data_IF_724288464890
#
_entry.id   IF_724288464890
#
_cell.length_a   1.000
_cell.length_b   1.000
_cell.length_c   1.000
_cell.angle_alpha   90.00
_cell.angle_beta   90.00
_cell.angle_gamma   90.00
#
_symmetry.space_group_name_H-M   'P 1'
#
loop_
_entity.id
_entity.type
_entity.pdbx_description
1 polymer ?
#
# COMPACT_ATOMS: atom_id res chain seq x y z
N UNK A 1 8.57 -80.93 -29.42
CA UNK A 1 8.47 -80.07 -30.12
C UNK A 1 8.27 -78.57 -29.63
N UNK A 2 8.68 -78.46 -28.70
CA UNK A 2 8.46 -77.17 -27.67
C UNK A 2 9.70 -76.33 -27.64
N UNK A 3 10.72 -76.59 -27.94
CA UNK A 3 12.20 -76.03 -27.77
C UNK A 3 12.25 -74.90 -28.68
N UNK A 4 12.06 -74.90 -29.84
CA UNK A 4 11.92 -73.35 -31.04
C UNK A 4 11.31 -72.69 -30.87
N UNK A 5 10.19 -72.70 -30.17
CA UNK A 5 9.31 -70.89 -30.11
C UNK A 5 9.98 -70.46 -28.76
N UNK A 6 10.92 -70.74 -27.77
CA UNK A 6 10.99 -69.46 -26.65
C UNK A 6 12.48 -68.96 -27.20
N UNK A 7 13.30 -69.62 -28.12
CA UNK A 7 14.23 -68.58 -28.51
C UNK A 7 13.63 -67.32 -29.63
N UNK A 8 12.67 -67.26 -30.58
CA UNK A 8 12.12 -66.24 -31.47
C UNK A 8 11.72 -65.32 -30.58
N UNK A 9 10.84 -65.38 -29.66
CA UNK A 9 10.03 -64.67 -28.63
C UNK A 9 10.89 -64.00 -28.25
N UNK A 10 12.32 -64.77 -27.50
CA UNK A 10 13.68 -63.49 -26.69
C UNK A 10 14.31 -62.35 -28.00
N UNK A 11 14.43 -63.22 -29.08
CA UNK A 11 14.91 -62.08 -30.41
C UNK A 11 14.20 -61.04 -30.43
N UNK A 12 12.14 -61.28 -30.43
CA UNK A 12 11.15 -60.25 -30.96
C UNK A 12 11.49 -59.34 -29.58
N UNK A 13 11.08 -59.33 -28.40
CA UNK A 13 11.03 -58.57 -27.02
C UNK A 13 12.78 -58.28 -26.91
N UNK A 14 13.52 -58.54 -27.60
CA UNK A 14 15.06 -58.10 -27.79
C UNK A 14 15.17 -56.50 -28.88
N UNK A 15 14.20 -56.81 -29.98
CA UNK A 15 14.18 -55.82 -30.82
C UNK A 15 13.22 -54.58 -30.63
N UNK A 16 12.36 -55.45 -30.00
CA UNK A 16 10.95 -53.96 -29.75
C UNK A 16 11.94 -53.48 -27.83
N UNK A 17 12.53 -53.51 -27.31
CA UNK A 17 13.15 -53.04 -26.24
C UNK A 17 13.94 -52.12 -26.66
N UNK A 18 15.33 -52.33 -27.95
CA UNK A 18 15.90 -51.64 -28.28
C UNK A 18 14.98 -50.31 -29.79
N UNK A 19 14.14 -50.85 -29.91
CA UNK A 19 13.33 -49.80 -30.84
C UNK A 19 12.55 -48.65 -29.68
N UNK A 20 12.06 -49.41 -28.56
CA UNK A 20 11.34 -48.12 -27.80
C UNK A 20 12.80 -47.24 -26.76
N UNK A 21 13.88 -47.85 -26.59
CA UNK A 21 14.80 -46.65 -26.25
C UNK A 21 15.99 -46.03 -27.18
N UNK A 22 15.65 -46.32 -28.34
CA UNK A 22 16.25 -45.43 -29.46
C UNK A 22 14.58 -43.94 -29.64
N UNK A 23 13.62 -44.39 -29.57
CA UNK A 23 12.35 -43.56 -29.65
C UNK A 23 12.40 -42.78 -28.52
N UNK A 24 12.61 -43.05 -27.52
CA UNK A 24 12.81 -42.42 -26.16
C UNK A 24 14.18 -41.79 -26.43
N UNK A 25 15.13 -41.29 -26.98
CA UNK A 25 16.14 -40.87 -27.35
C UNK A 25 16.25 -39.63 -27.97
N UNK A 26 14.89 -39.56 -29.09
CA UNK A 26 14.53 -38.44 -29.94
C UNK A 26 13.01 -37.38 -29.74
N UNK A 27 12.65 -37.98 -28.64
CA UNK A 27 11.40 -36.91 -27.83
C UNK A 27 12.06 -36.01 -26.98
N UNK A 28 13.32 -36.14 -26.46
CA UNK A 28 13.68 -35.04 -25.26
C UNK A 28 14.52 -33.75 -26.31
N UNK A 29 13.90 -33.02 -27.18
CA UNK A 29 14.44 -31.92 -27.82
C UNK A 29 13.60 -31.00 -27.11
N UNK A 30 12.93 -31.46 -25.77
CA UNK A 30 12.82 -29.75 -25.21
C UNK A 30 13.46 -29.32 -25.56
N UNK A 31 13.47 -28.01 -25.84
CA UNK A 31 13.98 -26.20 -25.98
C UNK A 31 14.47 -26.42 -24.36
N UNK A 32 15.26 -26.64 -23.61
CA UNK A 32 15.45 -26.91 -22.36
C UNK A 32 16.09 -24.58 -22.39
N UNK A 33 15.83 -24.31 -21.88
CA UNK A 33 15.77 -22.35 -22.00
C UNK A 33 17.49 -22.79 -21.09
N UNK A 34 18.95 -22.48 -21.46
CA UNK A 34 19.86 -22.44 -20.79
C UNK A 34 20.31 -21.52 -20.39
N UNK A 35 19.22 -20.21 -20.03
CA UNK A 35 19.34 -18.92 -19.35
C UNK A 35 19.17 -19.16 -17.94
N UNK A 36 20.23 -18.43 -17.11
CA UNK A 36 19.64 -18.47 -15.75
C UNK A 36 18.11 -18.22 -15.36
N UNK A 37 17.40 -19.07 -14.47
CA UNK A 37 16.25 -18.44 -14.43
C UNK A 37 16.17 -17.83 -13.04
N UNK A 38 15.06 -16.85 -13.09
CA UNK A 38 15.21 -16.37 -11.50
C UNK A 38 13.92 -16.25 -11.30
N UNK A 39 13.27 -15.93 -10.12
CA UNK A 39 11.48 -16.21 -10.27
C UNK A 39 11.05 -15.02 -8.87
N UNK A 40 10.31 -13.89 -9.62
CA UNK A 40 9.93 -12.89 -9.27
C UNK A 40 8.47 -12.74 -8.29
N UNK A 41 8.25 -12.38 -7.31
CA UNK A 41 6.92 -12.45 -6.82
C UNK A 41 6.75 -10.79 -6.88
N UNK A 42 5.48 -10.48 -7.57
CA UNK A 42 5.13 -8.81 -7.22
C UNK A 42 3.69 -8.94 -8.03
N UNK A 43 3.15 -7.57 -7.39
CA UNK A 43 1.96 -7.37 -8.00
C UNK A 43 1.75 -6.18 -9.25
N UNK A 44 2.74 -5.80 -9.39
CA UNK A 44 3.09 -4.57 -10.15
C UNK A 44 2.22 -4.74 -11.38
N UNK A 45 1.41 -4.26 -11.73
CA UNK A 45 0.67 -4.16 -13.09
C UNK A 45 1.42 -3.86 -14.38
N UNK A 46 2.58 -3.73 -14.60
CA UNK A 46 3.32 -3.26 -15.36
C UNK A 46 4.48 -4.49 -15.86
N UNK A 47 5.08 -5.10 -14.67
CA UNK A 47 5.67 -5.82 -14.83
C UNK A 47 6.36 -7.00 -15.68
N UNK A 48 5.23 -6.99 -16.28
CA UNK A 48 5.39 -7.49 -18.00
C UNK A 48 5.98 -7.21 -18.99
N UNK A 49 5.93 -6.32 -18.95
CA UNK A 49 6.47 -5.14 -19.80
C UNK A 49 8.13 -4.75 -19.63
N UNK A 50 8.42 -4.66 -18.08
CA UNK A 50 9.75 -4.57 -17.42
C UNK A 50 10.70 -5.68 -17.57
N UNK A 51 9.67 -7.04 -17.72
CA UNK A 51 10.72 -7.94 -17.84
C UNK A 51 11.02 -8.74 -19.25
N UNK A 52 10.18 -8.02 -20.17
CA UNK A 52 10.29 -8.05 -21.65
C UNK A 52 11.60 -6.90 -21.68
N UNK A 53 11.56 -6.20 -21.48
CA UNK A 53 12.80 -5.06 -21.83
C UNK A 53 14.27 -5.43 -20.82
N UNK A 54 13.54 -6.13 -19.53
CA UNK A 54 14.88 -6.25 -19.09
C UNK A 54 15.29 -8.13 -19.88
N UNK A 55 15.12 -8.47 -20.05
CA UNK A 55 15.13 -10.02 -21.07
C UNK A 55 15.87 -9.59 -21.92
N UNK A 56 15.44 -8.40 -22.87
CA UNK A 56 16.35 -7.93 -24.12
C UNK A 56 17.63 -7.22 -24.14
N UNK A 57 17.82 -6.50 -22.79
CA UNK A 57 19.12 -6.24 -22.51
C UNK A 57 19.76 -7.17 -21.76
N UNK A 58 18.83 -8.15 -21.25
CA UNK A 58 19.86 -9.30 -20.72
C UNK A 58 19.65 -10.64 -21.15
N UNK A 59 19.88 -11.26 -22.40
CA UNK A 59 19.27 -12.52 -22.83
C UNK A 59 19.85 -13.55 -21.86
N UNK A 60 20.91 -13.62 -21.45
CA UNK A 60 21.69 -14.63 -20.28
C UNK A 60 20.58 -14.94 -19.21
N UNK A 61 19.47 -14.21 -18.80
CA UNK A 61 18.75 -14.74 -17.51
C UNK A 61 17.12 -14.48 -18.13
N UNK A 62 16.82 -15.03 -17.57
CA UNK A 62 14.92 -15.72 -17.59
C UNK A 62 14.30 -15.59 -16.78
N UNK A 63 12.90 -14.35 -16.57
CA UNK A 63 12.28 -14.08 -15.47
C UNK A 63 11.17 -14.94 -15.26
N UNK A 64 10.74 -15.97 -14.57
CA UNK A 64 9.58 -15.95 -14.23
C UNK A 64 8.64 -15.33 -13.34
N UNK A 65 7.53 -14.67 -13.34
CA UNK A 65 7.29 -13.85 -13.05
C UNK A 65 5.54 -14.88 -12.19
N UNK A 66 5.38 -14.33 -10.92
CA UNK A 66 4.42 -14.69 -10.42
C UNK A 66 3.67 -13.81 -9.91
N UNK A 67 2.35 -12.89 -10.05
CA UNK A 67 1.52 -12.24 -9.71
C UNK A 67 0.77 -12.31 -8.66
N UNK A 68 1.49 -12.01 -7.52
CA UNK A 68 1.00 -12.33 -6.32
C UNK A 68 1.20 -10.93 -5.34
N UNK A 69 0.35 -10.85 -4.22
CA UNK A 69 0.36 -9.91 -3.40
C UNK A 69 0.03 -10.89 -1.74
N UNK A 70 0.34 -10.52 -0.88
CA UNK A 70 0.10 -10.96 0.21
C UNK A 70 1.35 -11.53 1.24
N UNK A 71 1.76 -11.37 2.35
CA UNK A 71 2.74 -11.87 2.91
C UNK A 71 2.71 -13.44 3.35
N UNK A 72 1.22 -13.87 3.35
CA UNK A 72 1.27 -15.05 3.68
C UNK A 72 2.10 -16.52 3.05
N UNK A 73 1.92 -16.31 1.50
CA UNK A 73 2.40 -17.27 0.89
C UNK A 73 3.99 -16.70 1.00
N UNK A 74 4.32 -15.80 1.32
CA UNK A 74 5.81 -15.59 1.35
C UNK A 74 6.30 -15.98 2.44
N UNK A 75 5.89 -15.99 3.84
CA UNK A 75 5.96 -16.44 4.80
C UNK A 75 5.84 -18.26 5.02
N UNK A 76 4.93 -18.73 4.82
CA UNK A 76 4.77 -20.46 4.22
C UNK A 76 5.73 -20.59 3.63
N UNK A 77 6.32 -20.12 1.90
CA UNK A 77 7.22 -20.66 1.36
C UNK A 77 8.81 -20.45 2.20
N UNK A 78 8.80 -19.37 3.07
CA UNK A 78 10.34 -19.28 3.90
C UNK A 78 10.38 -20.10 5.16
N UNK A 79 8.63 -20.41 5.26
CA UNK A 79 9.22 -21.44 6.67
C UNK A 79 9.30 -22.98 6.29
N UNK A 80 8.51 -23.16 5.11
CA UNK A 80 8.72 -24.43 4.89
C UNK A 80 9.92 -24.98 3.94
N UNK A 81 10.79 -23.82 3.45
CA UNK A 81 12.01 -23.57 2.81
C UNK A 81 11.66 -24.25 1.33
N UNK A 82 10.61 -24.66 0.54
CA UNK A 82 10.29 -24.79 -0.53
C UNK A 82 9.77 -23.50 -1.17
N UNK A 83 9.80 -23.05 -2.64
CA UNK A 83 9.29 -22.59 -3.70
C UNK A 83 9.65 -20.91 -3.46
N UNK A 84 10.23 -20.50 -2.08
CA UNK A 84 10.94 -19.45 -2.22
C UNK A 84 11.20 -18.45 -3.44
N UNK A 85 10.72 -17.18 -3.79
CA UNK A 85 11.13 -16.23 -4.74
C UNK A 85 12.53 -15.60 -4.65
N UNK A 86 13.66 -15.85 -5.82
CA UNK A 86 14.79 -15.23 -5.98
C UNK A 86 14.48 -13.58 -5.24
N UNK A 87 13.51 -13.07 -6.20
CA UNK A 87 12.94 -11.56 -5.66
C UNK A 87 11.85 -11.33 -5.37
N UNK A 88 10.95 -10.26 -4.87
CA UNK A 88 9.93 -10.01 -4.30
C UNK A 88 9.38 -8.56 -4.01
N UNK A 89 8.65 -8.53 -4.19
CA UNK A 89 7.56 -6.45 -4.18
C UNK A 89 7.39 -7.08 -2.35
N UNK A 90 8.05 -5.73 -1.70
CA UNK A 90 7.46 -5.67 -0.22
C UNK A 90 7.10 -4.06 0.06
N UNK A 91 5.77 -3.55 0.04
CA UNK A 91 5.35 -2.80 0.80
C UNK A 91 6.46 -2.23 1.66
N UNK A 92 7.07 -1.04 1.96
CA UNK A 92 7.94 -0.57 2.97
C UNK A 92 7.58 -0.83 4.21
N UNK A 93 6.38 -0.83 4.64
CA UNK A 93 6.15 -1.37 6.41
C UNK A 93 6.24 -2.60 6.58
N UNK A 94 6.20 -3.05 5.66
CA UNK A 94 6.93 -4.88 5.57
C UNK A 94 8.27 -5.57 5.25
N UNK A 95 9.32 -4.44 4.47
CA UNK A 95 10.61 -4.51 4.41
C UNK A 95 11.29 -4.91 5.93
N UNK A 96 10.74 -3.77 6.85
CA UNK A 96 11.47 -4.53 7.77
C UNK A 96 11.21 -5.27 8.43
N UNK A 97 10.55 -5.97 8.27
CA UNK A 97 10.03 -7.39 8.91
C UNK A 97 11.23 -8.59 8.00
N UNK A 98 11.15 -8.23 7.34
CA UNK A 98 12.18 -9.71 6.44
C UNK A 98 13.99 -9.21 6.82
N UNK A 99 13.88 -7.72 6.76
CA UNK A 99 15.69 -7.88 7.25
C UNK A 99 15.82 -8.22 8.14
N UNK A 100 14.78 -7.37 9.54
CA UNK A 100 15.13 -8.20 10.87
C UNK A 100 15.39 -9.75 11.24
N UNK A 101 15.08 -10.35 10.27
CA UNK A 101 14.65 -11.91 10.31
C UNK A 101 15.74 -12.54 9.54
N UNK A 102 16.69 -11.56 8.77
CA UNK A 102 17.31 -12.36 7.73
C UNK A 102 17.49 -12.41 6.54
N UNK A 103 16.02 -12.46 6.53
CA UNK A 103 15.49 -13.06 5.09
C UNK A 103 15.93 -12.10 3.78
N UNK A 104 16.39 -11.39 3.82
CA UNK A 104 16.81 -10.42 2.42
C UNK A 104 18.26 -10.27 2.94
N UNK A 105 18.95 -10.30 1.30
CA UNK A 105 20.06 -9.98 1.09
C UNK A 105 20.74 -8.61 1.29
N UNK A 106 21.58 -8.04 1.97
CA UNK A 106 22.02 -6.38 2.04
C UNK A 106 22.72 -6.42 0.86
N UNK A 107 22.55 -5.21 0.18
CA UNK A 107 22.60 -4.86 -1.03
C UNK A 107 23.90 -3.78 -1.28
N UNK A 108 24.16 -3.01 -0.02
CA UNK A 108 24.39 -1.61 0.70
C UNK A 108 25.93 -1.29 -0.02
N UNK A 109 26.57 -2.64 -0.50
CA UNK A 109 27.84 -2.72 -1.22
C UNK A 109 28.00 -2.06 -3.02
N UNK A 110 26.80 -2.07 -3.32
CA UNK A 110 26.17 -1.88 -4.33
C UNK A 110 25.62 -0.75 -4.80
N UNK A 111 25.22 0.13 -4.00
CA UNK A 111 24.17 0.94 -4.10
C UNK A 111 25.39 2.43 -3.36
N UNK A 112 26.43 2.83 -4.22
CA UNK A 112 26.91 3.97 -3.75
C UNK A 112 26.49 4.95 -4.83
N UNK A 113 26.26 6.01 -4.24
CA UNK A 113 25.61 7.32 -4.54
C UNK A 113 24.27 7.43 -4.99
N UNK A 114 23.22 6.40 -4.67
CA UNK A 114 21.74 6.01 -4.44
C UNK A 114 20.99 6.70 -3.75
N UNK A 115 21.38 7.18 -2.92
CA UNK A 115 20.83 7.89 -1.93
C UNK A 115 20.20 9.51 -2.61
N UNK A 116 21.08 9.73 -2.99
CA UNK A 116 20.78 11.08 -4.34
C UNK A 116 19.74 10.64 -5.25
N UNK A 117 19.55 9.81 -5.89
CA UNK A 117 18.97 9.56 -7.27
C UNK A 117 17.58 9.35 -6.59
N UNK A 118 17.41 8.77 -5.45
CA UNK A 118 15.72 8.68 -4.80
C UNK A 118 15.93 9.50 -3.80
N UNK A 119 14.16 9.93 -3.45
CA UNK A 119 13.95 10.39 -2.94
C UNK A 119 14.36 10.67 -0.95
N UNK A 120 14.10 11.23 -0.15
CA UNK A 120 14.69 11.01 1.19
C UNK A 120 13.69 10.07 1.83
N UNK A 121 12.65 10.14 1.73
CA UNK A 121 11.54 9.53 2.53
C UNK A 121 11.67 7.50 1.84
N UNK A 122 11.77 7.49 0.48
CA UNK A 122 11.79 6.01 -0.29
C UNK A 122 12.93 5.55 0.10
N UNK A 123 13.89 6.13 0.08
CA UNK A 123 15.90 5.83 0.38
C UNK A 123 15.88 5.45 1.86
N UNK A 124 15.04 6.16 2.87
CA UNK A 124 15.45 6.08 4.45
C UNK A 124 14.10 4.70 4.72
N UNK A 125 13.25 4.35 3.73
CA UNK A 125 12.33 2.69 4.50
C UNK A 125 13.05 1.70 3.56
N UNK A 126 14.06 1.79 2.57
CA UNK A 126 14.86 0.70 2.46
C UNK A 126 15.61 0.34 3.21
N UNK A 127 16.28 0.90 4.35
CA UNK A 127 17.63 1.11 5.18
C UNK A 127 16.98 0.40 6.28
N UNK A 128 17.88 -0.38 6.81
CA UNK A 128 17.89 -0.69 8.41
C UNK A 128 19.67 -1.08 8.91
N UNK A 129 19.94 -0.21 9.95
CA UNK A 129 20.80 -0.04 10.88
C UNK A 129 22.31 -0.07 9.74
N UNK A 130 22.06 1.44 8.92
CA UNK A 130 23.02 1.49 7.95
C UNK A 130 23.32 0.57 6.32
N UNK A 131 22.19 -0.26 6.85
CA UNK A 131 22.16 -1.72 5.70
C UNK A 131 21.03 -0.98 4.78
N UNK A 132 21.36 -1.05 3.40
CA UNK A 132 19.92 -1.36 2.64
C UNK A 132 19.92 -2.53 1.82
N UNK A 133 18.50 -2.80 1.78
CA UNK A 133 17.97 -4.31 1.74
C UNK A 133 16.67 -4.69 0.07
N UNK A 134 16.85 -3.60 -0.76
CA UNK A 134 15.53 -3.41 -1.49
C UNK A 134 15.96 -2.00 -2.56
N UNK A 135 15.80 -2.11 -2.99
CA UNK A 135 15.43 -0.41 -3.57
C UNK A 135 14.32 -0.17 -4.09
N UNK A 136 13.74 1.31 -3.76
CA UNK A 136 12.94 1.59 -3.84
C UNK A 136 12.21 1.55 -5.72
N UNK A 137 11.33 1.02 -5.37
CA UNK A 137 10.01 1.10 -6.50
C UNK A 137 9.06 1.91 -6.82
N UNK A 138 8.46 2.38 -6.02
CA UNK A 138 7.42 3.31 -6.32
C UNK A 138 7.42 4.19 -4.91
N UNK A 139 6.64 5.14 -4.91
CA UNK A 139 6.49 6.07 -3.48
C UNK A 139 4.81 6.49 -3.65
N UNK A 140 4.59 6.63 -1.98
CA UNK A 140 3.11 6.86 -1.67
C UNK A 140 3.25 8.10 -0.67
N UNK A 141 3.99 8.93 -1.69
CA UNK A 141 3.56 10.65 -0.70
C UNK A 141 1.90 10.85 -0.64
N UNK A 142 1.67 11.18 0.63
CA UNK A 142 0.60 11.51 0.95
C UNK A 142 -0.14 12.95 0.74
N UNK A 143 -0.90 13.14 -0.06
CA UNK A 143 -1.41 14.62 -0.30
C UNK A 143 -3.19 14.67 0.05
N UNK A 144 -3.52 15.56 -0.24
CA UNK A 144 -5.18 16.09 0.05
C UNK A 144 -5.58 15.85 -0.94
N UNK A 145 -6.65 14.98 -1.46
CA UNK A 145 -7.67 14.82 -2.65
C UNK A 145 -9.15 15.51 -2.06
N UNK A 146 -9.49 16.28 -3.03
CA UNK A 146 -11.11 16.44 -2.44
C UNK A 146 -11.62 17.02 -3.83
N UNK A 147 -12.69 16.74 -3.50
CA UNK A 147 -14.01 16.95 -4.57
C UNK A 147 -14.14 18.40 -4.78
N UNK A 148 -13.77 19.55 -5.87
CA UNK A 148 -13.72 21.00 -5.41
C UNK A 148 -15.37 21.24 -5.50
N UNK A 149 -16.01 20.76 -6.22
CA UNK A 149 -17.37 21.15 -6.19
C UNK A 149 -18.48 21.01 -5.69
N UNK A 150 -18.11 20.10 -4.71
CA UNK A 150 -18.23 19.93 -3.44
C UNK A 150 -18.32 21.00 -1.70
N UNK A 151 -16.76 21.22 -1.64
CA UNK A 151 -16.52 22.55 -1.56
C UNK A 151 -16.61 23.79 -1.75
N UNK A 152 -16.83 24.12 -3.11
CA UNK A 152 -17.56 25.08 -3.58
C UNK A 152 -18.77 25.27 -3.41
N UNK A 153 -19.57 24.31 -3.33
CA UNK A 153 -21.06 24.63 -2.72
C UNK A 153 -21.38 25.18 -0.99
N UNK A 154 -20.16 24.81 -0.29
CA UNK A 154 -20.07 25.38 1.06
C UNK A 154 -19.38 26.95 1.01
N UNK A 155 -18.82 27.18 0.31
CA UNK A 155 -18.18 28.63 0.14
C UNK A 155 -16.15 28.21 0.29
N UNK A 156 -15.89 27.24 0.40
CA UNK A 156 -14.42 26.84 0.63
C UNK A 156 -14.00 26.52 -0.19
N UNK A 157 -12.86 27.30 -0.51
CA UNK A 157 -11.51 27.06 -1.10
C UNK A 157 -10.84 26.03 -0.47
N UNK A 158 -11.05 24.52 -1.07
CA UNK A 158 -10.21 23.76 -0.27
C UNK A 158 -8.54 23.60 -0.71
N UNK A 159 -8.43 24.17 -1.50
CA UNK A 159 -6.54 24.35 -2.13
C UNK A 159 -5.85 25.38 -1.25
N UNK A 160 -6.32 25.88 0.19
CA UNK A 160 -5.89 26.87 1.20
C UNK A 160 -6.44 26.29 2.20
N UNK A 161 -6.89 24.99 2.42
CA UNK A 161 -6.41 24.56 3.53
C UNK A 161 -5.37 23.41 3.97
N UNK A 162 -4.57 24.54 4.89
CA UNK A 162 -3.64 24.11 5.37
C UNK A 162 -3.00 23.81 7.12
N UNK A 163 -3.85 23.53 7.91
CA UNK A 163 -4.19 23.47 9.03
C UNK A 163 -5.12 22.37 9.08
N UNK A 164 -5.10 21.62 10.55
CA UNK A 164 -6.06 20.62 10.94
C UNK A 164 -7.15 21.19 11.61
N UNK A 165 -7.22 22.36 11.95
CA UNK A 165 -8.17 23.74 12.31
C UNK A 165 -9.34 24.00 11.16
N UNK A 166 -7.93 24.16 9.76
CA UNK A 166 -8.63 24.53 8.47
C UNK A 166 -9.42 23.70 8.20
N UNK A 167 -8.97 22.53 8.75
CA UNK A 167 -9.91 21.41 7.68
C UNK A 167 -11.25 21.03 8.78
N UNK A 168 -10.77 21.37 9.49
CA UNK A 168 -12.44 20.64 10.82
C UNK A 168 -13.13 21.78 10.51
N UNK A 169 -12.73 23.02 10.69
CA UNK A 169 -13.67 24.34 10.28
C UNK A 169 -14.24 24.22 8.62
N UNK A 170 -13.88 23.60 7.65
CA UNK A 170 -14.48 22.68 6.68
C UNK A 170 -15.26 21.79 6.63
N UNK A 171 -15.11 21.00 7.35
CA UNK A 171 -15.82 19.68 7.97
C UNK A 171 -16.73 20.15 8.42
N UNK A 172 -16.99 21.21 9.43
CA UNK A 172 -18.26 22.00 10.14
C UNK A 172 -19.12 22.51 8.99
N UNK A 173 -18.56 23.27 7.70
CA UNK A 173 -19.43 23.68 6.90
C UNK A 173 -20.39 22.77 6.00
N UNK A 174 -19.57 21.49 5.59
CA UNK A 174 -19.99 20.48 4.79
C UNK A 174 -20.98 19.51 5.27
N UNK A 175 -21.01 19.11 6.75
CA UNK A 175 -21.98 18.62 7.59
C UNK A 175 -23.33 19.49 7.20
N UNK A 176 -23.38 20.77 7.34
CA UNK A 176 -24.83 21.66 7.30
C UNK A 176 -25.48 21.34 5.90
N UNK A 177 -24.56 21.00 4.75
CA UNK A 177 -25.37 19.90 3.67
C UNK A 177 -24.99 18.68 3.43
N UNK A 178 -24.98 17.72 5.21
CA UNK A 178 -25.36 16.51 4.73
C UNK A 178 -24.01 15.80 4.28
N UNK A 179 -22.72 16.24 4.04
CA UNK A 179 -21.77 15.69 3.38
C UNK A 179 -20.49 15.58 4.60
N UNK A 180 -19.90 14.50 4.45
CA UNK A 180 -18.65 13.61 5.52
C UNK A 180 -17.92 14.39 5.07
N UNK A 181 -16.61 15.13 5.78
CA UNK A 181 -15.59 15.20 4.82
C UNK A 181 -14.35 14.51 4.36
N UNK A 182 -14.64 13.41 4.89
CA UNK A 182 -13.51 11.83 4.55
C UNK A 182 -14.37 10.96 5.45
N UNK A 183 -14.07 9.81 4.75
CA UNK A 183 -14.81 8.70 5.69
C UNK A 183 -13.46 7.50 5.87
N UNK A 184 -13.11 7.03 7.16
CA UNK A 184 -12.69 6.15 8.08
C UNK A 184 -13.53 5.41 8.61
N UNK A 185 -13.16 3.97 8.67
CA UNK A 185 -13.67 2.69 9.36
C UNK A 185 -12.58 2.50 10.01
N UNK A 186 -11.79 3.28 10.35
CA UNK A 186 -10.48 2.44 11.23
C UNK A 186 -9.55 1.79 10.22
N UNK A 187 -8.90 2.10 10.00
CA UNK A 187 -7.56 1.51 8.73
C UNK A 187 -6.22 1.96 9.82
N UNK A 188 -5.62 0.73 9.75
CA UNK A 188 -4.10 0.73 10.35
C UNK A 188 -3.22 1.95 10.04
N UNK A 189 -3.46 1.24 8.59
CA UNK A 189 -2.25 2.15 7.45
C UNK A 189 -2.41 3.93 7.31
N UNK A 190 -3.90 4.01 7.41
CA UNK A 190 -4.37 5.53 7.49
C UNK A 190 -3.76 6.12 9.29
N UNK A 191 -4.20 5.27 9.87
CA UNK A 191 -3.71 5.48 11.26
C UNK A 191 -1.93 5.88 11.72
N UNK A 192 -1.25 5.09 10.95
CA UNK A 192 -0.05 5.14 11.10
C UNK A 192 0.48 6.04 10.26
N UNK A 193 0.11 6.91 8.95
CA UNK A 193 0.34 7.54 8.44
C UNK A 193 -0.04 8.85 8.73
N UNK A 194 -0.92 9.50 9.49
CA UNK A 194 -1.60 10.41 10.59
C UNK A 194 -0.58 10.54 11.39
N UNK A 195 -0.34 9.63 12.43
CA UNK A 195 0.82 9.89 13.44
C UNK A 195 2.40 9.93 12.66
N UNK A 196 2.78 9.57 11.59
CA UNK A 196 3.94 9.84 11.02
C UNK A 196 3.81 11.63 10.74
N UNK A 197 2.51 11.71 9.84
CA UNK A 197 2.00 13.32 9.54
C UNK A 197 2.24 13.82 10.72
N UNK A 198 1.92 14.08 11.74
CA UNK A 198 1.76 14.55 13.20
C UNK A 198 3.60 14.96 13.84
N UNK A 199 4.27 14.04 13.23
CA UNK A 199 5.58 14.25 13.95
C UNK A 199 5.71 13.06 14.73
N UNK A 200 4.86 12.03 15.00
CA UNK A 200 5.23 10.97 15.75
C UNK A 200 6.31 10.21 15.04
N UNK A 201 6.56 9.38 16.40
CA UNK A 201 8.03 8.71 16.59
C UNK A 201 7.47 7.44 17.60
N UNK A 202 6.62 6.50 17.01
CA UNK A 202 5.85 5.82 18.75
C UNK A 202 7.28 4.33 18.84
N UNK A 203 7.54 4.32 17.98
CA UNK A 203 8.29 2.85 17.44
C UNK A 203 9.64 2.64 17.21
N UNK A 204 10.66 2.65 18.24
CA UNK A 204 12.14 2.17 17.98
C UNK A 204 12.67 0.90 17.93
N UNK A 205 13.98 0.39 17.07
CA UNK A 205 14.30 -0.59 17.20
C UNK A 205 15.65 -0.89 17.22
N UNK A 206 16.37 -1.87 17.81
CA UNK A 206 17.64 -1.28 18.16
C UNK A 206 18.51 -1.79 17.30
N UNK A 207 19.50 -1.18 17.00
CA UNK A 207 20.40 -1.36 16.00
C UNK A 207 20.74 -3.36 15.28
N UNK A 208 20.06 -4.13 16.57
CA UNK A 208 20.80 -5.29 16.34
C UNK A 208 19.40 -6.22 16.05
N UNK A 209 18.07 -5.62 16.21
CA UNK A 209 16.96 -5.77 16.44
C UNK A 209 16.11 -6.41 17.02
N UNK A 210 16.85 -6.53 18.51
CA UNK A 210 16.42 -7.17 19.43
C UNK A 210 15.62 -6.35 20.39
N UNK A 211 15.96 -5.08 20.30
CA UNK A 211 14.86 -4.30 21.34
C UNK A 211 13.88 -3.69 20.44
N UNK A 212 12.61 -3.45 20.88
CA UNK A 212 11.69 -2.55 20.50
C UNK A 212 10.71 -2.17 21.13
N UNK A 213 11.08 -0.81 20.99
CA UNK A 213 10.23 0.20 21.86
C UNK A 213 8.69 0.81 20.90
N UNK A 214 7.83 0.43 22.05
CA UNK A 214 6.37 1.14 22.03
C UNK A 214 5.91 2.25 22.61
N UNK A 215 6.03 2.93 22.72
CA UNK A 215 5.52 4.41 23.05
C UNK A 215 4.04 5.11 23.17
N UNK A 216 3.16 4.72 22.38
CA UNK A 216 2.09 5.05 21.82
C UNK A 216 1.26 6.13 22.72
N UNK A 217 1.29 5.64 23.53
CA UNK A 217 0.39 6.74 24.60
C UNK A 217 0.77 7.94 25.03
N UNK A 218 2.80 7.61 24.80
CA UNK A 218 3.36 8.42 25.57
C UNK A 218 4.14 9.71 24.30
N UNK A 219 3.77 8.88 23.03
CA UNK A 219 3.98 9.97 21.75
C UNK A 219 3.38 11.00 21.41
N UNK A 220 3.86 12.31 20.84
CA UNK A 220 3.33 13.34 21.08
C UNK A 220 2.47 13.33 19.87
N UNK A 221 3.20 13.36 18.79
CA UNK A 221 2.03 12.93 17.66
C UNK A 221 0.80 12.39 17.53
N UNK A 222 1.18 10.86 17.96
CA UNK A 222 -0.13 10.08 18.31
C UNK A 222 -0.95 10.84 19.27
N UNK A 223 -0.87 11.18 19.94
CA UNK A 223 -1.98 11.62 20.46
C UNK A 223 -2.56 12.89 19.98
N UNK A 224 -1.76 13.89 19.61
CA UNK A 224 -2.25 14.76 18.50
C UNK A 224 -3.00 14.40 17.83
N UNK A 225 -2.63 13.69 17.39
CA UNK A 225 -3.46 12.77 15.70
C UNK A 225 -4.85 12.36 16.44
N UNK A 226 -4.42 11.26 17.57
CA UNK A 226 -5.98 10.70 18.33
C UNK A 226 -7.11 11.88 18.97
N UNK A 227 -6.06 13.10 19.36
CA UNK A 227 -7.69 13.51 20.15
C UNK A 227 -8.27 14.39 18.90
N UNK A 228 -7.20 15.11 17.77
CA UNK A 228 -8.09 15.16 16.66
C UNK A 228 -9.01 14.51 16.08
N UNK A 229 -9.05 13.50 16.06
CA UNK A 229 -9.41 12.59 15.04
C UNK A 229 -10.78 12.02 16.00
N UNK A 230 -10.77 12.04 17.16
CA UNK A 230 -11.70 11.77 18.01
C UNK A 230 -12.58 12.71 17.81
N UNK A 231 -12.29 13.72 18.33
CA UNK A 231 -13.13 14.93 18.15
C UNK A 231 -13.84 15.19 16.69
N UNK A 232 -13.38 14.85 15.63
CA UNK A 232 -13.69 15.05 14.28
C UNK A 232 -15.04 13.66 14.37
N UNK A 233 -14.65 12.53 14.64
CA UNK A 233 -15.47 11.75 14.70
C UNK A 233 -16.77 12.08 15.69
N UNK A 234 -16.20 12.27 17.27
CA UNK A 234 -17.60 12.45 18.06
C UNK A 234 -18.77 13.53 16.98
N UNK A 235 -17.85 14.41 16.23
CA UNK A 235 -18.38 15.64 15.72
C UNK A 235 -19.52 15.12 14.61
N UNK A 236 -19.74 13.76 14.28
CA UNK A 236 -19.95 13.57 12.86
C UNK A 236 -19.28 14.05 11.97
N UNK A 237 -18.14 14.40 11.36
CA UNK A 237 -17.76 15.25 10.46
C UNK A 237 -17.26 13.77 9.98
N UNK A 238 -16.58 12.81 10.23
CA UNK A 238 -16.33 11.35 9.29
C UNK A 238 -17.15 10.21 9.36
N UNK A 239 -17.31 9.84 7.99
CA UNK A 239 -18.16 8.67 8.23
C UNK A 239 -17.59 7.21 8.74
N UNK A 240 -17.64 6.72 9.77
CA UNK A 240 -16.78 5.79 10.30
C UNK A 240 -18.00 4.71 10.18
N UNK A 241 -18.75 4.22 9.06
CA UNK A 241 -19.59 2.84 8.35
C UNK A 241 -19.49 2.78 7.42
N UNK A 242 -18.39 3.47 6.33
CA UNK A 242 -18.00 3.01 5.10
C UNK A 242 -16.31 2.54 4.97
N UNK A 243 -16.64 1.25 5.00
CA UNK A 243 -14.97 0.64 4.62
C UNK A 243 -14.64 0.98 3.43
N UNK A 244 -13.06 1.30 3.14
CA UNK A 244 -12.29 1.51 2.21
C UNK A 244 -12.97 1.24 1.02
N UNK A 245 -12.68 1.47 -0.46
CA UNK A 245 -13.20 0.41 -1.52
C UNK A 245 -14.60 -0.49 -1.55
N UNK A 246 -15.29 -0.31 -0.32
CA UNK A 246 -16.66 -1.42 -0.83
C UNK A 246 -17.69 0.04 -1.61
N UNK A 247 -18.15 -1.32 -2.32
CA UNK A 247 -19.43 -0.31 -3.37
C UNK A 247 -19.73 1.14 -2.79
N UNK A 248 -20.51 0.74 -1.16
CA UNK A 248 -21.15 1.45 -0.51
C UNK A 248 -19.87 3.10 -0.46
N UNK A 249 -18.99 2.83 -0.10
CA UNK A 249 -17.63 3.82 -0.38
C UNK A 249 -17.63 4.30 -1.99
N UNK A 250 -17.44 3.57 -2.40
CA UNK A 250 -17.16 4.52 -4.11
C UNK A 250 -18.35 5.01 -4.27
N UNK A 251 -19.69 4.25 -4.10
CA UNK A 251 -21.21 4.94 -4.22
C UNK A 251 -20.76 6.66 -3.64
N UNK A 252 -21.00 6.51 -2.44
CA UNK A 252 -20.15 7.93 -1.74
C UNK A 252 -19.20 9.05 -2.27
N UNK A 253 -18.28 8.66 -2.41
CA UNK A 253 -17.71 9.57 -2.81
C UNK A 253 -18.37 9.62 -4.29
N UNK A 254 -18.30 8.78 -5.06
CA UNK A 254 -18.58 9.21 -6.61
C UNK A 254 -20.08 10.33 -6.75
N UNK A 255 -20.79 10.53 -5.89
CA UNK A 255 -22.23 11.32 -5.53
C UNK A 255 -21.48 12.43 -4.35
N UNK A 256 -20.14 12.62 -4.37
CA UNK A 256 -20.22 13.77 -2.89
C UNK A 256 -20.63 13.88 -1.71
N UNK A 257 -20.68 12.44 -1.32
CA UNK A 257 -21.18 12.21 0.44
C UNK A 257 -20.28 12.31 0.78
N UNK A 258 -18.98 11.85 0.33
CA UNK A 258 -17.67 12.22 1.20
C UNK A 258 -16.95 12.69 -0.01
N UNK A 259 -16.61 14.11 0.52
CA UNK A 259 -15.75 15.44 -0.11
C UNK A 259 -14.47 15.35 -0.02
N UNK A 260 -13.48 14.56 0.80
CA UNK A 260 -12.31 14.54 -0.02
C UNK A 260 -11.54 13.35 1.27
N UNK A 261 -9.96 12.98 0.24
CA UNK A 261 -9.49 11.79 0.69
C UNK A 261 -8.04 12.72 0.92
N UNK A 262 -7.46 11.56 1.92
CA UNK A 262 -5.90 11.94 2.67
C UNK A 262 -5.27 10.12 2.07
N UNK A 263 -4.44 10.22 0.97
CA UNK A 263 -4.05 9.07 0.34
C UNK A 263 -2.75 9.18 -0.05
N UNK A 264 -1.67 8.15 -0.56
CA UNK A 264 -0.89 8.29 -1.29
C UNK A 264 -1.08 8.57 -2.71
N UNK A 265 -0.19 8.72 -3.47
CA UNK A 265 -0.31 9.21 -4.71
C UNK A 265 -0.44 8.27 -5.67
N UNK A 266 -0.64 7.01 -5.40
CA UNK A 266 -1.65 5.55 -6.24
C UNK A 266 -2.92 6.59 -6.48
N UNK A 267 -3.17 6.88 -5.69
CA UNK A 267 -4.97 7.23 -5.68
C UNK A 267 -5.48 7.97 -7.31
N UNK A 268 -4.84 8.62 -8.23
CA UNK A 268 -5.22 8.86 -8.88
C UNK A 268 -6.03 8.01 -9.87
N UNK A 269 -4.93 6.91 -10.32
CA UNK A 269 -5.28 5.71 -11.00
C UNK A 269 -6.60 4.63 -10.37
N UNK A 270 -6.50 4.54 -9.02
CA UNK A 270 -7.35 3.95 -8.45
C UNK A 270 -8.64 5.20 -8.39
N UNK A 271 -8.77 6.39 -8.50
CA UNK A 271 -10.17 7.11 -8.65
C UNK A 271 -10.61 6.80 -10.22
N UNK A 272 -9.78 6.90 -11.22
CA UNK A 272 -10.00 7.03 -12.81
C UNK A 272 -10.95 5.71 -12.51
N UNK A 273 -10.15 4.25 -12.38
CA UNK A 273 -10.73 2.65 -12.15
C UNK A 273 -11.98 2.71 -11.50
N UNK A 274 -12.52 3.10 -10.17
CA UNK A 274 -12.99 2.75 -9.58
C UNK A 274 -14.57 3.89 -9.44
N UNK A 275 -13.87 5.05 -9.75
CA UNK A 275 -15.20 6.38 -9.75
C UNK A 275 -14.89 6.81 -11.19
N UNK A 276 -15.11 6.25 -12.21
CA UNK A 276 -14.57 7.44 -13.45
C UNK A 276 -15.66 8.19 -13.70
N UNK A 277 -16.59 8.33 -13.13
CA UNK A 277 -18.03 9.16 -13.03
C UNK A 277 -17.65 10.36 -12.46
N UNK A 278 -16.53 10.44 -11.36
CA UNK A 278 -15.96 11.83 -10.69
C UNK A 278 -15.30 12.23 -11.81
N UNK A 279 -14.95 12.13 -12.85
CA UNK A 279 -13.68 12.71 -13.48
C UNK A 279 -13.96 14.39 -14.01
N UNK A 280 -12.91 15.15 -13.73
CA UNK A 280 -13.02 16.60 -13.47
C UNK A 280 -13.59 17.51 -12.23
N UNK A 281 -13.97 16.76 -11.14
CA UNK A 281 -14.43 17.18 -10.26
C UNK A 281 -13.29 17.28 -8.71
N UNK A 282 -12.35 16.20 -8.92
CA UNK A 282 -11.70 16.16 -7.84
C UNK A 282 -10.23 17.11 -8.31
N UNK A 283 -9.74 17.37 -7.22
CA UNK A 283 -8.05 18.53 -7.19
C UNK A 283 -7.20 17.82 -6.09
N UNK A 284 -5.75 17.98 -6.21
CA UNK A 284 -5.01 17.36 -5.18
C UNK A 284 -4.27 19.14 -4.52
N UNK A 285 -3.87 18.82 -3.59
CA UNK A 285 -3.49 20.23 -2.95
C UNK A 285 -2.37 18.91 -1.36
N UNK A 286 -0.88 19.71 -0.99
CA UNK A 286 -0.10 19.45 0.08
C UNK A 286 -1.71 19.09 1.67
N UNK A 287 -0.85 18.22 2.22
CA UNK A 287 -1.89 17.36 3.18
C UNK A 287 -1.44 18.81 4.31
N UNK A 288 -2.81 18.50 4.89
CA UNK A 288 -2.82 19.79 6.59
C UNK A 288 -2.35 19.06 7.06
N UNK A 289 -1.73 20.21 7.94
CA UNK A 289 -0.60 19.55 9.07
C UNK A 289 -1.27 19.60 10.53
N UNK A 290 -0.82 19.77 11.47
CA UNK A 290 -1.13 20.12 13.19
C UNK A 290 -1.04 21.58 12.76
N UNK A 291 0.26 22.27 12.70
CA UNK A 291 1.18 23.78 12.51
C UNK A 291 1.20 24.14 10.83
N UNK A 292 0.43 23.72 10.07
CA UNK A 292 0.33 24.75 8.74
C UNK A 292 1.67 23.55 8.23
N UNK A 293 2.75 23.48 9.05
CA UNK A 293 3.93 23.61 7.99
C UNK A 293 3.99 22.41 6.97
N UNK A 294 4.94 22.40 6.03
CA UNK A 294 4.79 21.92 4.42
C UNK A 294 5.70 20.53 4.86
N UNK A 295 4.88 19.62 5.41
CA UNK A 295 5.44 18.31 5.49
C UNK A 295 4.15 17.17 5.39
N UNK A 296 4.77 15.73 4.81
CA UNK A 296 3.87 14.46 4.85
C UNK A 296 4.59 13.45 5.09
N UNK A 297 3.85 12.17 4.84
CA UNK A 297 4.51 11.32 5.17
C UNK A 297 4.06 9.90 4.24
N UNK A 298 4.31 9.03 4.15
CA UNK A 298 3.69 7.63 3.26
C UNK A 298 2.54 7.03 3.41
N UNK A 299 1.89 6.80 2.00
CA UNK A 299 0.94 5.67 2.15
C UNK A 299 0.96 4.99 1.01
N UNK A 300 2.01 4.09 1.31
CA UNK A 300 2.18 3.11 -0.03
C UNK A 300 3.45 2.80 0.29
N UNK A 301 4.14 2.59 -1.13
CA UNK A 301 5.14 2.70 -1.78
C UNK A 301 6.07 1.34 -1.61
N UNK A 302 6.86 0.77 -2.29
CA UNK A 302 7.14 -0.40 -2.51
C UNK A 302 8.60 -0.64 -2.58
N UNK A 303 9.18 -1.58 -2.34
CA UNK A 303 10.58 -2.12 -2.97
C UNK A 303 10.71 -3.40 -3.60
N UNK A 304 11.42 -3.32 -4.61
CA UNK A 304 12.02 -4.98 -5.07
C UNK A 304 13.20 -5.26 -3.88
N UNK A 305 13.19 -6.54 -3.38
CA UNK A 305 14.35 -7.03 -2.66
C UNK A 305 14.74 -8.52 -2.96
N UNK A 306 16.22 -8.81 -2.57
CA UNK A 306 16.20 -10.23 -2.97
C UNK A 306 16.49 -10.78 -1.77
N UNK A 307 15.93 -12.14 -1.87
CA UNK A 307 15.61 -12.98 -0.93
C UNK A 307 17.08 -13.79 -0.28
N UNK A 308 17.04 -13.60 0.61
CA UNK A 308 18.27 -14.77 1.42
C UNK A 308 18.93 -15.78 1.02
N UNK A 309 17.90 -16.78 0.61
CA UNK A 309 17.79 -18.58 0.19
C UNK A 309 17.56 -18.29 -1.39
N UNK A 310 17.95 -17.46 -1.99
CA UNK A 310 18.12 -17.30 -3.77
C UNK A 310 19.63 -17.76 -3.87
N UNK A 311 19.77 -18.57 -4.56
CA UNK A 311 20.88 -19.28 -5.17
C UNK A 311 21.42 -18.42 -6.45
N UNK A 312 20.99 -17.01 -6.80
CA UNK A 312 21.11 -16.44 -8.20
C UNK A 312 21.20 -14.78 -8.18
N UNK A 313 21.98 -14.55 -6.61
CA UNK A 313 21.78 -13.11 -5.80
C UNK A 313 22.23 -12.14 -7.03
N UNK A 314 22.96 -12.30 -7.89
CA UNK A 314 24.19 -11.32 -9.11
C UNK A 314 22.47 -11.39 -10.26
N UNK A 315 22.22 -12.07 -11.24
CA UNK A 315 20.69 -11.90 -11.79
C UNK A 315 19.99 -11.72 -10.83
N UNK A 316 19.31 -11.82 -9.98
CA UNK A 316 18.31 -11.14 -9.23
C UNK A 316 18.47 -9.89 -8.46
N UNK A 317 19.87 -9.34 -8.36
CA UNK A 317 20.10 -7.33 -8.16
C UNK A 317 20.20 -7.09 -9.57
N UNK A 318 20.55 -7.65 -10.18
CA UNK A 318 20.95 -7.32 -12.00
C UNK A 318 18.45 -6.90 -12.06
N UNK A 319 17.91 -7.80 -11.75
CA UNK A 319 16.66 -7.23 -12.38
C UNK A 319 16.04 -6.40 -11.50
N UNK A 320 16.33 -6.31 -10.00
CA UNK A 320 15.67 -4.93 -9.39
C UNK A 320 16.56 -3.85 -9.85
N UNK A 321 17.61 -3.90 -9.69
CA UNK A 321 18.38 -2.59 -10.65
C UNK A 321 18.13 -1.99 -12.11
N UNK A 322 17.44 -2.89 -13.00
CA UNK A 322 16.88 -2.75 -14.38
C UNK A 322 15.71 -2.23 -13.75
N UNK A 323 14.48 -2.40 -12.86
CA UNK A 323 13.51 -2.42 -12.79
C UNK A 323 13.11 -0.93 -11.63
N UNK A 324 14.48 -0.98 -11.10
CA UNK A 324 14.08 0.60 -9.88
C UNK A 324 15.18 1.36 -9.89
N UNK A 325 16.39 1.31 -10.61
CA UNK A 325 17.29 2.11 -10.87
C UNK A 325 17.11 2.72 -12.42
N UNK A 326 16.76 1.68 -13.30
CA UNK A 326 17.40 2.13 -14.48
C UNK A 326 16.74 2.72 -15.46
N UNK A 327 16.28 3.90 -16.50
CA UNK A 327 15.50 4.74 -17.15
C UNK A 327 14.46 4.01 -17.91
N UNK A 328 14.82 2.76 -18.52
CA UNK A 328 14.40 1.98 -19.23
C UNK A 328 12.71 1.47 -18.31
N UNK A 329 13.55 0.71 -17.07
CA UNK A 329 12.63 -0.20 -16.11
C UNK A 329 11.58 0.83 -15.47
N UNK A 330 12.03 2.24 -15.00
CA UNK A 330 11.06 3.02 -14.15
C UNK A 330 9.94 3.62 -15.60
N UNK A 331 10.67 4.03 -16.73
CA UNK A 331 9.63 4.89 -17.29
C UNK A 331 8.28 4.00 -17.80
N UNK A 332 8.82 2.38 -18.24
CA UNK A 332 8.22 1.81 -18.17
C UNK A 332 6.75 1.22 -16.99
N UNK A 333 7.23 1.88 -15.87
CA UNK A 333 6.16 1.26 -14.62
C UNK A 333 5.49 2.66 -14.74
N UNK A 334 6.02 3.97 -14.66
CA UNK A 334 5.48 5.03 -14.80
C UNK A 334 4.44 5.64 -15.98
N UNK A 335 4.62 4.98 -17.18
CA UNK A 335 3.94 5.23 -18.12
C UNK A 335 2.79 3.39 -17.75
N UNK A 336 2.88 2.80 -16.80
CA UNK A 336 1.94 1.69 -16.02
C UNK A 336 0.98 2.35 -15.15
N UNK A 337 1.41 3.99 -14.86
CA UNK A 337 0.60 4.50 -13.88
C UNK A 337 1.52 4.21 -12.33
N UNK A 338 2.44 3.73 -12.27
CA UNK A 338 3.23 3.31 -10.81
C UNK A 338 3.96 5.21 -10.91
N UNK A 339 3.43 5.70 -9.55
CA UNK A 339 4.04 7.22 -8.89
C UNK A 339 5.89 6.69 -8.70
N UNK A 340 6.86 7.22 -9.96
CA UNK A 340 8.06 7.46 -9.27
C UNK A 340 8.79 7.72 -7.61
N UNK A 341 9.77 6.99 -7.33
CA UNK A 341 10.46 6.88 -5.96
C UNK A 341 11.68 7.67 -6.46
N UNK A 342 11.96 8.12 -7.82
CA UNK A 342 13.51 8.93 -8.30
C UNK A 342 12.77 10.25 -8.52
N UNK A 343 14.18 11.03 -8.20
CA UNK A 343 14.18 12.45 -8.10
C UNK A 343 14.21 12.50 -9.39
N UNK A 344 15.13 12.24 -10.48
CA UNK A 344 14.86 12.62 -12.22
C UNK A 344 13.61 12.34 -12.59
N UNK A 345 13.00 11.51 -12.59
CA UNK A 345 11.40 11.49 -12.52
C UNK A 345 10.31 12.73 -12.56
N UNK A 346 10.98 12.61 -11.17
CA UNK A 346 9.98 13.91 -10.05
C UNK A 346 9.96 14.64 -10.64
N UNK A 347 11.19 15.34 -11.06
CA UNK A 347 11.86 16.54 -11.91
C UNK A 347 11.63 17.01 -13.34
N UNK A 348 11.14 15.69 -13.82
CA UNK A 348 10.39 15.53 -15.57
C UNK A 348 9.88 16.69 -15.73
N UNK A 349 10.13 17.34 -16.47
CA UNK A 349 8.71 18.49 -17.41
C UNK A 349 7.51 17.75 -17.46
N UNK A 350 7.48 16.37 -18.21
CA UNK A 350 6.81 15.76 -19.36
C UNK A 350 5.94 15.19 -18.15
N UNK A 351 6.46 14.76 -17.05
CA UNK A 351 6.01 13.95 -16.09
C UNK A 351 5.14 14.93 -14.82
N UNK A 352 5.68 16.15 -14.90
CA UNK A 352 5.19 17.41 -13.68
C UNK A 352 3.77 18.07 -14.65
N UNK A 353 4.07 17.98 -16.38
CA UNK A 353 3.11 19.31 -16.80
C UNK A 353 1.47 17.78 -16.95
N UNK A 354 1.89 16.80 -16.32
CA UNK A 354 0.70 15.80 -16.41
C UNK A 354 -0.57 16.14 -16.25
N UNK A 355 -1.93 16.27 -16.92
CA UNK A 355 -3.01 16.78 -16.53
C UNK A 355 -3.88 15.90 -16.46
N UNK A 356 -4.09 14.60 -16.91
CA UNK A 356 -4.84 13.67 -17.49
C UNK A 356 -3.97 12.31 -16.23
N UNK A 357 -5.51 11.68 -16.60
CA UNK A 357 -5.03 10.15 -16.25
C UNK A 357 -5.50 9.01 -17.27
N UNK A 358 -4.62 8.57 -17.21
CA UNK A 358 -4.84 7.10 -18.17
C UNK A 358 -6.39 5.88 -17.63
N UNK A 359 -7.15 5.68 -18.69
CA UNK A 359 -8.43 4.66 -18.36
C UNK A 359 -8.01 3.61 -18.54
N UNK A 360 -8.80 2.26 -18.11
CA UNK A 360 -8.22 1.13 -18.57
C UNK A 360 -8.24 0.68 -19.80
N UNK A 361 -8.81 1.06 -21.00
CA UNK A 361 -8.84 1.73 -22.30
C UNK A 361 -7.32 2.41 -22.75
N UNK A 362 -6.98 3.22 -21.91
CA UNK A 362 -5.19 3.76 -22.68
C UNK A 362 -6.17 5.15 -23.20
N UNK A 363 -7.11 5.78 -22.87
CA UNK A 363 -8.00 6.85 -23.31
C UNK A 363 -7.62 7.82 -21.84
N UNK A 364 -6.82 8.82 -21.98
CA UNK A 364 -6.29 10.01 -21.29
C UNK A 364 -7.70 11.02 -20.73
N UNK A 365 -7.67 11.18 -19.00
CA UNK A 365 -9.12 11.41 -18.85
C UNK A 365 -8.58 12.77 -17.66
N UNK A 366 -8.69 14.34 -17.93
CA UNK A 366 -8.81 15.03 -17.31
C UNK A 366 -9.30 15.46 -15.88
N UNK A 367 -9.57 13.77 -15.07
CA UNK A 367 -9.73 13.35 -13.69
C UNK A 367 -9.59 14.62 -12.66
N UNK A 368 -8.44 15.48 -12.79
CA UNK A 368 -8.68 16.62 -11.58
C UNK A 368 -8.77 17.92 -12.54
N UNK A 369 -9.53 17.92 -13.11
CA UNK A 369 -9.99 19.61 -14.03
C UNK A 369 -9.18 20.01 -15.06
N UNK A 370 -7.98 19.58 -15.45
CA UNK A 370 -6.55 19.58 -16.08
C UNK A 370 -5.84 20.37 -15.11
N UNK A 371 -5.89 20.21 -13.83
CA UNK A 371 -4.44 20.42 -12.79
C UNK A 371 -3.19 19.34 -13.65
N UNK A 372 -2.12 19.86 -13.15
CA UNK A 372 -0.67 19.62 -13.29
C UNK A 372 -0.97 18.25 -11.53
N UNK A 373 -1.55 17.41 -11.53
CA UNK A 373 -1.49 17.02 -10.25
C UNK A 373 -0.10 16.25 -9.69
N UNK A 374 0.34 15.69 -10.97
CA UNK A 374 1.81 15.35 -10.65
C UNK A 374 2.75 16.12 -10.13
N UNK A 375 2.63 17.53 -10.09
CA UNK A 375 3.56 18.65 -9.47
C UNK A 375 3.24 18.72 -7.80
N UNK A 376 2.08 18.91 -7.63
CA UNK A 376 1.47 18.59 -6.24
C UNK A 376 2.04 17.27 -5.79
N UNK A 377 2.13 16.63 -6.23
CA UNK A 377 2.55 15.07 -5.58
C UNK A 377 3.76 14.67 -5.13
N UNK A 378 4.85 15.58 -6.64
CA UNK A 378 6.11 15.53 -6.49
C UNK A 378 6.27 16.18 -5.26
N UNK A 379 6.10 17.47 -4.95
CA UNK A 379 6.36 18.18 -4.17
C UNK A 379 6.28 17.61 -2.45
N UNK A 380 4.93 17.01 -2.70
CA UNK A 380 4.75 15.47 -1.20
C UNK A 380 5.96 14.78 -0.82
N UNK A 381 6.25 14.25 -2.52
CA UNK A 381 7.53 13.24 -2.22
C UNK A 381 8.65 14.01 -1.84
N UNK A 382 9.02 15.17 -2.08
CA UNK A 382 9.99 16.13 -1.06
C UNK A 382 10.15 15.91 0.30
N UNK A 383 8.44 16.91 0.55
CA UNK A 383 8.05 16.92 1.80
C UNK A 383 8.12 15.49 2.83
N UNK A 384 7.91 14.55 2.47
CA UNK A 384 8.18 13.18 3.30
C UNK A 384 8.81 13.38 4.18
N UNK A 385 8.61 13.88 5.46
CA UNK A 385 9.55 13.70 6.69
C UNK A 385 9.68 12.08 6.90
N UNK A 386 11.24 12.10 7.31
CA UNK A 386 11.90 11.29 7.41
C UNK A 386 12.06 11.08 9.01
N UNK A 387 12.71 9.53 9.31
CA UNK A 387 12.39 8.59 11.04
C UNK A 387 11.71 8.26 11.07
N UNK A 388 10.50 8.24 10.39
CA UNK A 388 9.47 7.28 10.99
C UNK A 388 10.12 5.83 10.96
N UNK A 389 9.71 4.75 11.84
CA UNK A 389 10.04 3.48 12.06
C UNK A 389 8.89 2.74 12.29
N UNK A 390 8.44 1.94 11.00
CA UNK A 390 7.74 0.64 11.16
C UNK A 390 8.27 0.04 12.17
N UNK A 391 7.38 -1.03 13.10
CA UNK A 391 7.30 -2.24 13.91
C UNK A 391 8.37 -3.33 13.22
N UNK A 392 9.39 -4.18 13.54
CA UNK A 392 9.60 -5.36 12.82
C UNK A 392 8.77 -6.80 12.41
N UNK A 393 7.83 -6.48 13.45
CA UNK A 393 6.04 -7.29 12.86
C UNK A 393 5.43 -6.34 12.67
N UNK A 394 4.90 -5.18 11.61
CA UNK A 394 3.82 -4.73 11.55
C UNK A 394 2.60 -4.81 11.06
N UNK A 395 2.95 -6.10 9.99
CA UNK A 395 2.29 -6.73 9.51
C UNK A 395 1.39 -7.47 10.61
N UNK A 396 1.36 -8.01 11.45
CA UNK A 396 1.22 -8.47 13.07
C UNK A 396 0.29 -7.23 13.29
N UNK A 397 0.74 -6.06 13.81
CA UNK A 397 0.65 -5.06 14.52
C UNK A 397 -0.62 -3.91 13.57
N UNK A 398 -0.56 -4.11 12.20
CA UNK A 398 -1.72 -3.77 11.52
C UNK A 398 -3.13 -4.54 11.56
N UNK A 399 -2.96 -6.03 11.64
CA UNK A 399 -3.99 -6.85 11.77
C UNK A 399 -4.44 -6.93 13.16
N UNK A 400 -3.55 -6.71 14.48
CA UNK A 400 -4.30 -6.18 15.87
C UNK A 400 -4.77 -4.81 15.87
N UNK A 401 -4.88 -4.07 15.04
CA UNK A 401 -5.22 -3.58 15.41
C UNK A 401 -6.67 -2.89 14.95
N UNK A 402 -7.44 -3.84 14.33
CA UNK A 402 -8.68 -4.20 13.89
C UNK A 402 -9.66 -4.79 15.65
N UNK A 403 -8.75 -5.68 16.19
CA UNK A 403 -9.11 -6.14 17.57
C UNK A 403 -9.07 -4.86 18.55
N UNK A 404 -7.82 -3.58 18.49
CA UNK A 404 -8.04 -2.58 19.84
C UNK A 404 -8.55 -1.72 19.23
N UNK A 405 -7.62 -0.36 18.56
CA UNK A 405 -8.26 0.59 18.39
C UNK A 405 -9.45 0.69 17.05
N UNK A 406 -9.84 -0.59 16.49
CA UNK A 406 -11.22 -1.06 15.64
C UNK A 406 -12.32 -0.67 16.44
N UNK A 407 -12.08 -1.27 17.71
CA UNK A 407 -13.15 -1.05 19.23
C UNK A 407 -13.87 0.38 18.80
N UNK A 408 -12.78 1.13 19.02
CA UNK A 408 -13.45 2.42 19.21
C UNK A 408 -14.06 2.82 17.89
N UNK A 409 -13.84 2.47 16.48
CA UNK A 409 -14.52 3.28 15.75
C UNK A 409 -15.68 2.13 15.27
N UNK A 410 -16.03 1.32 15.86
CA UNK A 410 -17.31 0.34 16.30
C UNK A 410 -18.09 1.10 17.28
N UNK A 411 -17.30 1.03 18.32
CA UNK A 411 -17.97 2.11 19.08
C UNK A 411 -18.83 3.20 18.53
N UNK A 412 -17.89 4.22 18.24
CA UNK A 412 -19.05 5.45 17.70
C UNK A 412 -19.63 5.24 16.65
N UNK A 413 -19.24 4.45 15.63
CA UNK A 413 -19.87 4.36 14.94
C UNK A 413 -21.87 3.65 15.10
N UNK A 414 -21.77 2.89 16.27
CA UNK A 414 -23.34 2.95 16.55
C UNK A 414 -23.55 3.63 17.93
N UNK A 415 -22.76 4.46 18.31
CA UNK A 415 -23.29 5.73 18.90
C UNK A 415 -23.76 7.00 18.40
N UNK A 416 -23.21 6.89 16.57
CA UNK A 416 -23.72 8.02 15.97
C UNK A 416 -25.18 7.24 15.19
N UNK A 417 -25.26 5.66 14.90
CA UNK A 417 -26.45 5.78 14.23
C UNK A 417 -27.59 5.83 15.64
N UNK A 418 -27.71 5.58 16.76
CA UNK A 418 -28.34 5.67 17.42
C UNK A 418 -28.72 7.13 17.80
N UNK A 419 -27.50 8.19 17.44
CA UNK A 419 -27.62 9.59 17.04
C UNK A 419 -28.82 10.26 15.98
N UNK A 420 -28.18 9.56 15.35
CA UNK A 420 -28.96 9.82 13.90
C UNK A 420 -30.57 9.10 13.80
N UNK A 421 -30.61 8.31 14.33
CA UNK A 421 -32.06 7.63 14.76
C UNK A 421 -32.85 8.95 15.64
N UNK A 422 -32.60 8.98 16.88
CA UNK A 422 -33.40 10.46 17.46
C UNK A 422 -33.46 11.56 17.16
N UNK A 423 -32.37 11.92 16.39
CA UNK A 423 -32.66 13.13 15.29
C UNK A 423 -34.22 13.21 14.18
N UNK A 424 -34.09 12.16 13.79
CA UNK A 424 -34.69 11.49 12.76
C UNK A 424 -36.50 11.41 13.80
N UNK A 425 -36.64 10.82 15.21
CA UNK A 425 -37.93 10.71 15.57
C UNK A 425 -37.90 12.05 16.30
N UNK A 426 -37.24 13.07 16.89
CA UNK A 426 -37.46 14.04 17.66
C UNK A 426 -38.10 15.25 16.39
N UNK A 427 -37.41 15.04 14.90
CA UNK A 427 -38.55 15.72 13.74
C UNK A 427 -39.25 15.13 13.02
N UNK A 428 -40.14 14.32 13.97
CA UNK A 428 -41.28 13.97 13.29
C UNK A 428 -41.38 12.36 12.42
N UNK A 429 -40.15 12.39 12.07
CA UNK A 429 -39.99 11.04 11.31
C UNK A 429 -40.20 9.82 11.95
N UNK A 430 -40.60 8.94 10.97
CA UNK A 430 -40.80 7.29 11.34
C UNK A 430 -39.24 6.46 10.47
N UNK A 431 -38.91 5.65 11.88
CA UNK A 431 -37.48 5.29 11.41
C UNK A 431 -38.01 3.65 11.20
N UNK A 432 -37.89 3.24 9.78
CA UNK A 432 -37.72 2.11 9.44
C UNK A 432 -36.72 1.21 9.64
N UNK A 433 -36.78 -0.35 10.10
CA UNK A 433 -35.45 -1.23 10.16
C UNK A 433 -34.79 -1.13 11.19
N UNK A 434 -34.79 -0.06 12.37
CA UNK A 434 -33.69 0.09 13.85
C UNK A 434 -34.46 -0.78 14.69
N UNK A 435 -35.21 -1.86 14.62
CA UNK A 435 -35.16 -3.07 15.65
C UNK A 435 -33.95 -2.82 16.39
N UNK A 436 -32.69 -2.84 16.10
CA UNK A 436 -31.15 -3.54 16.83
C UNK A 436 -30.23 -2.71 17.31
N UNK A 437 -30.22 -1.36 16.92
CA UNK A 437 -29.56 -0.50 17.47
C UNK A 437 -29.50 -0.37 19.08
N UNK A 438 -30.22 -0.29 19.57
CA UNK A 438 -30.47 -0.08 21.10
C UNK A 438 -30.26 -1.68 21.49
N UNK A 439 -30.58 -2.91 20.55
CA UNK A 439 -30.06 -3.95 21.44
C UNK A 439 -28.42 -4.31 21.24
N UNK A 440 -28.14 -3.43 19.93
CA UNK A 440 -26.59 -3.82 19.44
C UNK A 440 -25.70 -2.64 20.39
N UNK A 441 -26.28 -1.48 20.97
CA UNK A 441 -25.42 -0.70 22.26
C UNK A 441 -25.75 -1.43 23.46
N UNK A 442 -26.86 -2.29 23.96
CA UNK A 442 -26.89 -2.86 25.00
C UNK A 442 -26.01 -4.07 25.26
N UNK A 443 -25.81 -4.65 23.97
CA UNK A 443 -25.00 -5.87 24.05
C UNK A 443 -23.52 -5.77 23.88
N UNK A 444 -23.44 -4.55 23.29
CA UNK A 444 -21.69 -3.71 23.56
C UNK A 444 -21.13 -4.44 24.82
N UNK A 445 -20.15 -5.20 24.58
CA UNK A 445 -19.48 -5.34 26.43
C UNK A 445 -18.73 -3.87 27.06
N UNK A 446 -18.83 -3.93 28.07
CA UNK A 446 -18.30 -2.19 28.67
C UNK A 446 -16.90 -2.70 28.49
N UNK A 447 -15.95 -3.25 28.32
CA UNK A 447 -14.40 -3.49 27.37
C UNK A 447 -14.58 -2.93 26.17
N UNK A 448 -15.68 -2.50 25.14
CA UNK A 448 -15.17 -2.60 23.84
C UNK A 448 -16.12 -0.95 23.37
N UNK A 449 -17.15 -0.39 24.63
CA UNK A 449 -17.40 0.86 24.90
C UNK A 449 -16.23 2.22 25.03
N UNK A 450 -15.23 2.02 23.99
CA UNK A 450 -13.71 2.66 24.34
C UNK A 450 -14.15 4.00 23.21
N UNK A 451 -13.12 5.16 23.65
CA UNK A 451 -12.71 6.09 22.37
C UNK A 451 -11.17 5.40 21.98
N UNK A 452 -10.89 6.26 20.68
CA UNK A 452 -9.78 5.73 19.94
C UNK A 452 -8.61 6.29 21.56
N UNK A 453 -8.60 6.97 22.34
CA UNK A 453 -7.57 6.58 23.36
C UNK A 453 -7.07 5.56 23.97
N UNK A 454 -8.09 5.09 24.50
CA UNK A 454 -8.45 3.37 24.99
C UNK A 454 -7.79 2.67 24.13
N UNK A 455 -8.48 2.86 22.77
CA UNK A 455 -7.70 1.85 21.83
C UNK A 455 -6.47 1.74 21.28
N UNK A 456 -5.97 3.01 21.42
CA UNK A 456 -4.14 2.85 21.86
C UNK A 456 -3.87 2.52 22.31
N UNK A 457 -4.61 3.20 23.63
CA UNK A 457 -3.63 2.37 24.92
C UNK A 457 -4.00 0.46 24.90
N UNK A 458 -4.80 -0.02 24.74
CA UNK A 458 -4.65 -1.42 24.25
C UNK A 458 -3.92 -1.94 23.17
N UNK A 459 -3.57 -1.20 21.75
CA UNK A 459 -2.99 -1.57 20.61
C UNK A 459 -1.15 -1.29 21.77
N UNK A 460 -1.11 -0.43 22.19
CA UNK A 460 -0.04 -0.71 22.67
C UNK A 460 0.49 -1.65 24.08
N UNK A 461 -0.57 -2.17 24.29
CA UNK A 461 0.07 -3.16 25.52
C UNK A 461 -0.19 -4.43 24.86
N UNK A 462 -0.83 -4.86 23.69
CA UNK A 462 -1.17 -6.24 22.75
C UNK A 462 0.15 -6.13 22.41
N UNK A 463 1.01 -5.10 21.73
CA UNK A 463 2.39 -4.93 20.68
C UNK A 463 3.35 -4.91 21.84
N UNK A 464 3.19 -4.77 23.08
CA UNK A 464 4.39 -5.13 24.35
C UNK A 464 4.38 -6.56 24.54
N UNK A 465 3.18 -7.19 24.27
CA UNK A 465 3.20 -8.30 24.97
C UNK A 465 3.35 -9.38 23.85
N UNK A 466 3.29 -9.58 22.29
CA UNK A 466 3.55 -10.05 21.01
C UNK A 466 5.19 -9.96 21.21
#
# INVERSE_FOLDING_TARGET
MVLKSAKLVKQLIAICCAGVMAASAVACGANTDTRTQITVWSWEPSMKQVIAGFEKDNPDIHVVWKNTSGYDKLNNAIQDGYGIPDVVQLEYYALRQYAVSSQLVPITGRTEGYADFYTPGTWASVQLNGRVYGLPMDSGPMAFFYNNSVFEQVGVDASKIRTWDDYYEAAKKLKKIGVYITADSGDASFYDTMIWLAGGRPFSTSNDGKNVTIRLTEDKGTREFTEFWQKMIDEGLVATNLTSWSDRWKSAVGQGKVASLFSGAGLPSLLMSDIPGAAGLWRVAQMPTPDGKATTSENGGSALAVLQRSRKPEASYRFIEYACHNAKGITTRVDGGAFPADKNTLSDSKFLSKTTVTDDRGIEVPYFGGQEYNRVLSQAAENVSTGYQYLPFEVYARSDFRSTVGKAYKWSSLLRKEQNRLNIIAAGGQVSGTSNIGDALKNTESSDRIKLKGGIALWQKDLKEY
#
